data_IF_786095593582
#
_entry.id   IF_786095593582
#
_cell.length_a   1.000
_cell.length_b   1.000
_cell.length_c   1.000
_cell.angle_alpha   90.00
_cell.angle_beta   90.00
_cell.angle_gamma   90.00
#
_symmetry.space_group_name_H-M   'P 1'
#
loop_
_entity.id
_entity.type
_entity.pdbx_description
1 polymer ?
#
# COMPACT_ATOMS: atom_id res chain seq x y z
N UNK A 1 -29.83 -11.63 1.76
CA UNK A 1 -29.12 -10.67 1.24
C UNK A 1 -27.57 -11.16 2.19
N UNK A 2 -26.32 -11.33 1.40
CA UNK A 2 -25.17 -11.85 1.72
C UNK A 2 -24.90 -9.80 2.23
N UNK A 3 -24.09 -9.20 3.59
CA UNK A 3 -23.70 -8.17 3.76
C UNK A 3 -22.53 -7.94 2.02
N UNK A 4 -22.32 -6.94 1.53
CA UNK A 4 -22.03 -6.47 0.52
C UNK A 4 -20.84 -6.20 1.19
N UNK A 5 -19.53 -7.12 1.53
CA UNK A 5 -18.30 -6.91 1.94
C UNK A 5 -17.66 -5.93 1.74
N UNK A 6 -16.63 -5.09 2.24
CA UNK A 6 -15.89 -3.57 1.81
C UNK A 6 -14.62 -4.17 1.67
N UNK A 7 -14.30 -3.28 0.24
CA UNK A 7 -12.86 -3.71 -0.15
C UNK A 7 -11.44 -2.64 1.16
N UNK A 8 -10.95 -2.95 1.39
CA UNK A 8 -10.14 -1.54 2.04
C UNK A 8 -8.77 -1.15 1.27
N UNK A 9 -9.26 0.11 1.44
CA UNK A 9 -7.80 0.73 0.80
C UNK A 9 -6.99 1.22 1.44
N UNK A 10 -5.63 1.13 1.31
CA UNK A 10 -4.80 2.00 1.57
C UNK A 10 -3.91 2.71 0.84
N UNK A 11 -3.47 4.02 0.92
CA UNK A 11 -2.39 4.51 0.21
C UNK A 11 -1.71 5.92 1.43
N UNK A 12 -0.43 6.12 1.22
CA UNK A 12 0.41 7.22 1.85
C UNK A 12 -0.43 8.52 1.76
N UNK A 13 -0.48 8.88 0.43
CA UNK A 13 -0.80 10.60 0.02
C UNK A 13 -2.28 9.87 -0.84
N UNK A 14 -3.35 11.20 -0.51
CA UNK A 14 -4.64 11.53 -1.04
C UNK A 14 -4.32 11.37 -2.73
N UNK A 15 -3.26 12.20 -3.06
CA UNK A 15 -3.40 12.38 -5.04
C UNK A 15 -2.85 11.26 -5.39
N UNK A 16 -2.41 9.69 -4.46
CA UNK A 16 -2.40 8.38 -5.26
C UNK A 16 -3.68 7.79 -5.53
N UNK A 17 -4.77 8.22 -4.97
CA UNK A 17 -6.14 7.66 -5.06
C UNK A 17 -6.76 8.66 -5.29
N UNK A 18 -6.72 9.85 -5.67
CA UNK A 18 -7.61 10.76 -6.10
C UNK A 18 -8.89 10.52 -6.68
N UNK A 19 -8.40 10.03 -7.80
CA UNK A 19 -9.12 9.96 -9.11
C UNK A 19 -10.36 9.25 -8.19
N UNK A 20 -9.59 7.87 -7.69
CA UNK A 20 -10.82 7.15 -7.16
C UNK A 20 -12.04 7.59 -6.20
N UNK A 21 -11.41 7.92 -5.62
CA UNK A 21 -12.06 8.52 -4.33
C UNK A 21 -12.82 10.13 -4.19
N UNK A 22 -12.96 10.82 -5.64
CA UNK A 22 -13.40 12.34 -6.04
C UNK A 22 -14.89 11.95 -5.65
N UNK A 23 -15.28 10.84 -5.67
CA UNK A 23 -16.93 10.61 -5.67
C UNK A 23 -17.80 10.29 -4.25
N UNK A 24 -16.22 9.92 -3.36
CA UNK A 24 -16.27 9.35 -2.13
C UNK A 24 -17.11 10.22 -1.05
N UNK A 25 -17.75 9.42 -0.33
CA UNK A 25 -18.13 10.03 1.16
C UNK A 25 -16.85 10.47 2.01
N UNK A 26 -16.84 11.65 2.42
CA UNK A 26 -15.46 11.88 3.18
C UNK A 26 -15.87 12.02 4.66
N UNK A 27 -15.59 11.07 5.31
CA UNK A 27 -15.90 10.48 7.11
C UNK A 27 -14.94 10.63 8.05
N UNK A 28 -14.66 10.89 9.04
CA UNK A 28 -13.55 10.97 10.29
C UNK A 28 -14.61 9.41 10.86
N UNK A 29 -13.17 8.98 11.54
CA UNK A 29 -13.13 7.29 12.36
C UNK A 29 -12.14 7.98 13.02
N UNK A 30 -12.62 7.38 14.42
CA UNK A 30 -11.08 7.59 15.54
C UNK A 30 -11.15 5.64 15.86
N UNK A 31 -9.74 6.04 15.98
CA UNK A 31 -9.30 4.62 16.57
C UNK A 31 -7.84 5.01 17.22
N UNK A 32 -7.77 3.94 18.49
CA UNK A 32 -6.74 3.97 19.62
C UNK A 32 -6.50 5.52 19.69
N UNK A 33 -7.37 6.59 19.83
CA UNK A 33 -6.88 8.22 20.13
C UNK A 33 -6.31 8.76 18.76
N UNK A 34 -6.64 7.88 17.63
CA UNK A 34 -6.30 9.00 16.52
C UNK A 34 -7.68 9.39 15.51
N UNK A 35 -7.29 10.26 14.80
CA UNK A 35 -8.76 10.23 13.96
C UNK A 35 -8.28 10.72 12.56
N UNK A 36 -8.85 9.67 11.60
CA UNK A 36 -8.25 9.13 10.05
C UNK A 36 -9.28 9.40 9.50
N UNK A 37 -8.67 10.52 8.23
CA UNK A 37 -9.73 10.53 7.16
C UNK A 37 -9.94 9.58 5.96
N UNK A 38 -11.05 8.83 6.60
CA UNK A 38 -11.50 7.86 5.75
C UNK A 38 -12.43 8.51 4.35
N UNK A 39 -12.64 7.45 3.16
CA UNK A 39 -13.17 7.77 2.03
C UNK A 39 -14.27 6.78 1.63
N UNK A 40 -15.48 7.00 1.93
CA UNK A 40 -16.23 5.91 1.65
C UNK A 40 -17.39 5.88 0.39
N UNK A 41 -17.55 4.81 0.19
CA UNK A 41 -18.67 4.30 -1.00
C UNK A 41 -19.50 2.87 -0.67
N UNK A 42 -20.30 2.55 -1.07
CA UNK A 42 -21.10 1.02 -0.86
C UNK A 42 -19.86 -0.08 -0.54
N UNK A 43 -19.21 0.13 -1.57
CA UNK A 43 -18.36 -1.18 -1.27
C UNK A 43 -16.83 -0.89 -1.65
N UNK A 44 -16.31 0.29 -1.02
CA UNK A 44 -14.82 0.54 -0.61
C UNK A 44 -14.50 1.55 0.65
N UNK A 45 -13.35 1.38 1.27
CA UNK A 45 -13.43 2.23 2.31
C UNK A 45 -12.09 2.57 2.23
N UNK A 46 -11.39 4.08 1.53
CA UNK A 46 -10.36 4.47 1.68
C UNK A 46 -9.76 4.81 2.16
N UNK A 47 -8.32 4.52 3.06
CA UNK A 47 -8.12 5.44 4.27
C UNK A 47 -6.50 6.35 3.48
N UNK A 48 -6.06 7.64 3.50
CA UNK A 48 -4.76 7.77 3.46
C UNK A 48 -3.89 8.02 4.61
N UNK A 49 -3.47 6.91 4.79
CA UNK A 49 -2.16 6.85 5.93
C UNK A 49 -1.39 7.58 7.00
N UNK A 50 -0.80 8.82 5.93
CA UNK A 50 0.72 8.97 5.33
C UNK A 50 1.89 8.93 4.95
N UNK A 51 3.06 8.87 5.08
CA UNK A 51 3.92 8.62 4.58
C UNK A 51 4.66 7.63 5.42
N UNK A 52 5.41 6.72 4.91
CA UNK A 52 6.07 5.69 6.13
C UNK A 52 5.36 4.56 6.74
N UNK A 53 6.13 3.60 7.15
CA UNK A 53 6.03 2.13 7.27
C UNK A 53 4.56 1.85 8.64
N UNK A 54 5.54 2.90 9.59
CA UNK A 54 4.35 3.19 10.74
C UNK A 54 2.67 3.87 10.36
N UNK A 55 3.11 4.65 9.62
CA UNK A 55 1.48 5.15 9.47
C UNK A 55 0.71 4.56 8.73
N UNK A 56 1.24 3.92 7.85
CA UNK A 56 0.49 2.77 6.94
C UNK A 56 0.23 1.78 7.61
N UNK A 57 0.91 0.90 8.82
CA UNK A 57 0.41 0.27 9.61
C UNK A 57 -0.76 0.71 10.71
N UNK A 58 -0.91 1.87 10.96
CA UNK A 58 -1.59 2.30 12.01
C UNK A 58 -3.17 2.44 11.26
N UNK A 59 -2.74 2.74 10.30
CA UNK A 59 -4.21 3.01 9.24
C UNK A 59 -5.03 2.23 8.71
N UNK A 60 -4.01 0.67 8.55
CA UNK A 60 -4.40 -0.44 7.99
C UNK A 60 -5.23 -1.23 9.67
N UNK A 61 -4.23 -1.39 10.32
CA UNK A 61 -5.09 -1.62 11.52
C UNK A 61 -6.31 -1.31 11.78
N UNK A 62 -6.44 0.61 11.83
CA UNK A 62 -7.90 1.38 11.67
C UNK A 62 -9.12 0.73 10.85
N UNK A 63 -8.32 0.43 9.81
CA UNK A 63 -9.22 -0.04 8.26
C UNK A 63 -9.63 -1.03 8.88
N UNK A 64 -8.99 -2.09 9.17
CA UNK A 64 -9.21 -3.57 9.39
C UNK A 64 -10.23 -3.61 10.48
N UNK A 65 -10.05 -2.52 11.65
CA UNK A 65 -10.84 -2.70 12.93
C UNK A 65 -12.17 -2.22 12.81
N UNK A 66 -12.28 -0.98 11.98
CA UNK A 66 -13.46 -0.52 11.56
C UNK A 66 -14.38 -1.10 10.82
N UNK A 67 -14.06 -1.38 9.56
CA UNK A 67 -15.00 -1.81 8.27
C UNK A 67 -14.44 -3.28 8.46
N UNK A 68 -13.78 -4.19 8.62
CA UNK A 68 -13.46 -5.61 8.93
C UNK A 68 -13.86 -6.10 7.03
N UNK A 69 -12.72 -5.65 6.39
CA UNK A 69 -13.34 -5.85 4.71
C UNK A 69 -12.44 -6.92 4.59
N UNK A 70 -13.17 -7.47 3.28
CA UNK A 70 -12.49 -8.92 2.70
C UNK A 70 -11.29 -9.26 2.33
N UNK A 71 -10.64 -7.55 2.09
CA UNK A 71 -9.37 -7.71 1.65
C UNK A 71 -8.91 -6.10 1.53
N UNK A 72 -7.67 -5.90 1.66
CA UNK A 72 -7.35 -4.46 1.76
C UNK A 72 -6.14 -4.40 0.46
N UNK A 73 -6.05 -3.58 -0.07
CA UNK A 73 -5.06 -3.08 -1.62
C UNK A 73 -4.18 -1.84 -0.93
N UNK A 74 -3.07 -2.22 -1.19
CA UNK A 74 -1.94 -1.12 -0.86
C UNK A 74 -1.75 -0.44 -2.39
N UNK A 75 -2.09 0.79 -2.25
CA UNK A 75 -2.12 1.49 -3.89
C UNK A 75 -1.11 2.73 -3.37
N UNK A 76 -0.48 3.20 -4.31
CA UNK A 76 0.60 4.04 -4.39
C UNK A 76 1.99 4.05 -5.45
N UNK A 77 2.41 4.88 -5.26
CA UNK A 77 3.61 5.25 -6.74
C UNK A 77 5.07 4.17 -5.76
N UNK A 78 5.62 3.41 -6.85
CA UNK A 78 6.44 2.72 -7.02
C UNK A 78 7.66 3.38 -7.65
N UNK A 79 9.06 3.12 -7.19
CA UNK A 79 10.36 3.02 -8.06
C UNK A 79 10.09 2.10 -9.23
N UNK A 80 10.53 1.92 -10.19
CA UNK A 80 11.02 0.38 -10.85
C UNK A 80 12.72 0.15 -10.74
N UNK A 81 13.10 -0.49 -10.43
CA UNK A 81 14.03 -1.68 -10.36
C UNK A 81 14.73 -2.41 -11.30
N UNK A 82 13.27 -2.64 -12.17
CA UNK A 82 14.07 -3.17 -13.50
C UNK A 82 13.76 -2.38 -14.81
N UNK A 83 14.29 -2.86 -15.59
CA UNK A 83 15.04 -1.85 -17.01
C UNK A 83 13.28 -2.10 -18.17
N UNK A 84 12.68 -3.19 -17.85
CA UNK A 84 11.42 -3.50 -18.58
C UNK A 84 9.98 -2.62 -18.13
N UNK A 85 10.32 -1.94 -16.96
CA UNK A 85 9.45 -1.18 -16.40
C UNK A 85 9.35 0.26 -16.48
N UNK A 86 8.42 0.98 -17.24
CA UNK A 86 8.05 1.82 -17.56
C UNK A 86 7.52 3.08 -16.65
N UNK A 87 7.46 4.61 -16.90
CA UNK A 87 6.78 5.21 -16.00
C UNK A 87 4.75 5.08 -16.53
N UNK A 88 4.41 5.13 -16.07
CA UNK A 88 2.92 4.38 -15.86
C UNK A 88 2.51 3.25 -15.99
N UNK A 89 3.35 1.90 -15.92
CA UNK A 89 3.07 0.64 -15.81
C UNK A 89 2.58 0.72 -14.51
N UNK A 90 1.40 -0.41 -13.81
CA UNK A 90 0.99 -0.75 -12.85
C UNK A 90 1.24 -1.89 -12.69
N UNK A 91 2.11 -2.25 -11.43
CA UNK A 91 2.69 -3.33 -11.07
C UNK A 91 1.97 -4.05 -9.54
N UNK A 92 1.77 -5.12 -9.55
CA UNK A 92 0.99 -5.65 -8.78
C UNK A 92 1.39 -6.88 -8.31
N UNK A 93 2.52 -6.46 -7.17
CA UNK A 93 3.37 -7.92 -6.85
C UNK A 93 3.10 -9.13 -6.35
N UNK A 94 3.45 -10.07 -6.37
CA UNK A 94 3.27 -11.80 -5.89
C UNK A 94 3.89 -11.30 -4.17
N UNK A 95 4.93 -11.09 -4.04
CA UNK A 95 5.50 -11.01 -3.26
C UNK A 95 6.44 -9.76 -2.59
N UNK A 96 6.05 -9.45 -1.76
CA UNK A 96 6.58 -8.17 -0.69
C UNK A 96 7.21 -8.46 0.30
N UNK A 97 8.69 -7.81 -0.04
CA UNK A 97 10.19 -8.09 0.74
C UNK A 97 10.55 -7.37 1.58
N UNK A 98 10.10 -6.62 3.02
CA UNK A 98 10.59 -6.01 3.96
C UNK A 98 12.49 -5.70 3.96
N UNK A 99 12.90 -5.14 3.18
CA UNK A 99 13.98 -4.85 3.61
C UNK A 99 15.21 -4.48 4.74
N UNK A 100 14.17 -4.14 5.64
CA UNK A 100 15.02 -3.55 7.35
C UNK A 100 15.06 -5.20 8.22
N UNK A 101 14.22 -6.04 7.79
CA UNK A 101 14.35 -7.82 8.74
C UNK A 101 14.40 -8.92 7.48
N UNK A 102 14.33 -8.64 6.49
CA UNK A 102 14.30 -9.97 5.13
C UNK A 102 12.67 -10.66 5.09
N UNK A 103 11.76 -10.42 5.93
CA UNK A 103 10.48 -10.78 6.18
C UNK A 103 9.94 -10.82 5.15
N UNK A 104 9.02 -12.25 4.78
CA UNK A 104 8.44 -11.80 3.19
C UNK A 104 7.02 -11.90 3.27
N UNK A 105 5.80 -11.24 2.56
CA UNK A 105 4.58 -11.67 2.53
C UNK A 105 4.23 -11.63 1.45
N UNK A 106 3.09 -12.65 1.02
CA UNK A 106 2.86 -12.96 -0.41
C UNK A 106 1.39 -12.51 -0.24
N UNK A 107 1.19 -11.75 -1.69
CA UNK A 107 0.62 -10.85 -2.02
C UNK A 107 0.09 -11.45 -3.35
N UNK A 108 -1.28 -11.17 -3.62
CA UNK A 108 -2.54 -11.46 -4.83
C UNK A 108 -2.03 -11.30 -6.41
N UNK A 109 -1.33 -10.82 -6.48
CA UNK A 109 -0.44 -9.36 -7.89
C UNK A 109 -0.48 -10.87 -8.54
N UNK A 110 0.50 -10.68 -9.88
CA UNK A 110 0.87 -11.30 -11.11
C UNK A 110 2.60 -10.89 -11.60
N UNK A 111 2.83 -10.01 -10.58
CA UNK A 111 4.03 -8.67 -11.38
C UNK A 111 5.51 -9.23 -10.84
N UNK A 112 6.02 -10.65 -9.89
CA UNK A 112 6.74 -10.55 -9.08
C UNK A 112 7.30 -9.95 -8.34
N UNK A 113 8.60 -9.51 -7.50
CA UNK A 113 8.52 -9.16 -6.52
C UNK A 113 8.63 -7.62 -6.16
N UNK A 114 8.58 -7.24 -5.27
CA UNK A 114 8.68 -5.62 -4.80
C UNK A 114 9.26 -5.55 -3.02
N UNK A 115 10.11 -4.68 -3.58
CA UNK A 115 11.02 -4.45 -1.91
C UNK A 115 10.43 -2.93 -0.86
N UNK A 116 10.47 -3.29 0.10
CA UNK A 116 9.50 -1.86 1.02
C UNK A 116 10.96 -1.97 1.31
N UNK A 117 11.26 -0.28 1.35
CA UNK A 117 12.85 0.46 2.02
C UNK A 117 12.57 1.44 2.27
N UNK A 118 12.93 1.80 3.80
CA UNK A 118 12.91 2.86 4.70
C UNK A 118 12.87 3.98 4.52
N UNK A 119 13.37 4.64 3.12
CA UNK A 119 13.91 5.74 2.30
C UNK A 119 14.06 5.72 0.93
N UNK A 120 13.63 7.16 0.10
CA UNK A 120 13.63 7.04 -0.95
C UNK A 120 14.83 6.53 -1.52
N UNK A 121 14.67 5.40 -2.50
CA UNK A 121 16.07 4.90 -3.12
C UNK A 121 16.54 5.68 -4.36
N UNK A 122 17.69 6.27 -3.95
CA UNK A 122 18.33 6.96 -5.17
C UNK A 122 18.98 5.93 -6.46
N UNK A 123 19.49 6.43 -7.49
CA UNK A 123 19.78 5.52 -8.48
C UNK A 123 20.60 4.36 -8.33
N UNK A 124 21.75 4.33 -7.63
CA UNK A 124 22.76 3.34 -6.81
C UNK A 124 22.57 2.32 -5.70
N UNK A 125 21.16 3.12 -5.08
CA UNK A 125 20.53 1.97 -4.25
C UNK A 125 19.51 1.38 -4.49
N UNK A 126 18.64 2.15 -5.91
CA UNK A 126 18.22 1.18 -6.54
C UNK A 126 18.72 -0.38 -7.17
N UNK A 127 20.09 0.22 -7.70
CA UNK A 127 20.43 -0.96 -8.33
C UNK A 127 20.80 -2.32 -7.01
N UNK A 128 21.31 -1.67 -6.29
CA UNK A 128 22.13 -2.82 -4.95
C UNK A 128 20.19 -3.25 -4.47
N UNK A 129 19.08 -2.34 -4.03
CA UNK A 129 17.88 -3.62 -4.26
C UNK A 129 17.90 -4.66 -4.97
N UNK A 130 17.53 -4.14 -6.51
CA UNK A 130 17.50 -5.16 -7.57
C UNK A 130 18.23 -6.26 -7.04
N UNK A 131 19.53 -6.09 -7.17
CA UNK A 131 20.54 -7.14 -6.74
C UNK A 131 20.59 -7.81 -5.69
N UNK A 132 20.27 -7.27 -4.75
CA UNK A 132 19.74 -8.02 -3.39
C UNK A 132 18.66 -8.61 -3.36
N UNK A 133 18.05 -8.71 -3.28
CA UNK A 133 16.14 -8.72 -3.98
C UNK A 133 15.69 -9.44 -4.92
N UNK A 134 16.55 -9.63 -5.83
CA UNK A 134 15.61 -10.09 -7.09
C UNK A 134 14.81 -9.17 -7.41
N UNK A 135 13.94 -7.96 -7.04
CA UNK A 135 13.47 -7.14 -7.03
C UNK A 135 12.88 -6.54 -8.19
N UNK A 136 11.88 -6.07 -9.01
CA UNK A 136 11.36 -5.22 -9.81
C UNK A 136 10.79 -3.74 -9.85
N UNK A 137 10.29 -3.43 -8.27
CA UNK A 137 9.60 -2.26 -7.84
C UNK A 137 10.24 -2.23 -6.33
N UNK A 138 10.69 -0.93 -5.64
CA UNK A 138 10.68 -0.30 -4.82
C UNK A 138 9.30 0.35 -4.13
N UNK A 139 9.08 0.59 -3.37
CA UNK A 139 8.32 1.14 -2.54
C UNK A 139 9.00 1.67 -0.72
N UNK A 140 7.76 2.11 -0.03
CA UNK A 140 8.12 2.28 1.33
C UNK A 140 7.08 1.89 2.42
N UNK A 141 5.63 1.77 1.85
CA UNK A 141 4.53 0.98 2.89
C UNK A 141 4.44 -0.63 2.45
N UNK A 142 4.49 -0.99 2.00
CA UNK A 142 3.68 -1.93 1.26
C UNK A 142 3.81 -3.48 2.03
N UNK A 143 5.39 -3.58 2.51
CA UNK A 143 5.49 -4.00 3.95
C UNK A 143 4.72 -4.02 5.50
N UNK A 144 4.34 -2.71 5.35
CA UNK A 144 4.15 -2.49 6.72
C UNK A 144 2.32 -2.57 6.81
N UNK A 145 1.58 -2.74 5.54
CA UNK A 145 0.32 -2.58 5.17
C UNK A 145 0.34 -4.33 5.62
N UNK A 146 1.20 -5.09 4.89
CA UNK A 146 1.07 -6.58 5.34
C UNK A 146 1.12 -7.33 5.89
N UNK A 147 1.70 -7.03 7.29
CA UNK A 147 1.68 -7.76 8.54
C UNK A 147 0.73 -7.83 9.30
#
# INVERSE_FOLDING_TARGET
MPESRKIGMVAALEREIRPLIASYKHVKRSYQDRTYSFFESDRVAAVCGGIGPEAARRATEAMIAIYKPEMVVSAGFAGGLDYTLHIGDVFCPELVIDASDGSRIEARGRSGQLVTFGSIAGSQQKAKLANAYQAQAVDMEAAAVGR
#
